data_IF_124461615404
#
_entry.id   IF_124461615404
#
_cell.length_a   1.000
_cell.length_b   1.000
_cell.length_c   1.000
_cell.angle_alpha   90.00
_cell.angle_beta   90.00
_cell.angle_gamma   90.00
#
_symmetry.space_group_name_H-M   'P 1'
#
loop_
_entity.id
_entity.type
_entity.pdbx_description
1 polymer ?
#
# COMPACT_ATOMS: atom_id res chain seq x y z
N UNK A 1 3.95 28.56 -14.37
CA UNK A 1 2.14 28.24 -13.92
C UNK A 1 1.04 27.45 -14.59
N UNK A 2 1.39 26.38 -14.99
CA UNK A 2 0.90 25.38 -15.78
C UNK A 2 -0.05 24.64 -15.76
N UNK A 3 -0.90 24.72 -15.06
CA UNK A 3 -2.66 24.38 -14.29
C UNK A 3 -4.09 24.85 -14.47
N UNK A 4 -4.37 25.54 -16.08
CA UNK A 4 -5.15 26.06 -15.73
C UNK A 4 -6.44 25.09 -16.43
N UNK A 5 -7.72 24.40 -15.42
CA UNK A 5 -9.04 23.93 -15.32
C UNK A 5 -8.96 23.17 -16.97
N UNK A 6 -9.37 24.59 -17.82
CA UNK A 6 -9.06 24.31 -18.91
C UNK A 6 -8.33 23.26 -20.22
N UNK A 7 -7.20 23.11 -19.48
CA UNK A 7 -6.09 22.37 -20.07
C UNK A 7 -6.58 20.87 -20.06
N UNK A 8 -6.95 20.64 -18.47
CA UNK A 8 -7.43 19.88 -17.52
C UNK A 8 -8.83 19.12 -18.71
N UNK A 9 -10.06 19.80 -18.94
CA UNK A 9 -10.93 20.11 -19.63
C UNK A 9 -10.44 19.50 -20.79
N UNK A 10 -9.68 19.92 -21.85
CA UNK A 10 -9.22 19.95 -22.96
C UNK A 10 -8.74 18.45 -23.15
N UNK A 11 -7.73 17.99 -22.17
CA UNK A 11 -6.95 16.38 -22.34
C UNK A 11 -7.95 15.66 -22.25
N UNK A 12 -8.80 15.98 -21.01
CA UNK A 12 -10.43 14.67 -20.94
C UNK A 12 -11.15 14.90 -22.06
N UNK A 13 -11.72 15.81 -22.90
CA UNK A 13 -12.54 15.73 -24.13
C UNK A 13 -11.89 15.23 -25.25
N UNK A 14 -10.27 15.07 -25.51
CA UNK A 14 -9.06 14.42 -26.15
C UNK A 14 -9.43 13.08 -26.34
N UNK A 15 -9.48 12.82 -24.79
CA UNK A 15 -8.98 11.34 -24.75
C UNK A 15 -10.47 10.45 -24.63
N UNK A 16 -11.29 11.34 -24.55
CA UNK A 16 -13.14 10.55 -24.56
C UNK A 16 -13.52 10.60 -25.84
N UNK A 17 -12.74 11.88 -27.10
CA UNK A 17 -12.95 11.76 -28.60
C UNK A 17 -11.88 10.31 -28.98
N UNK A 18 -10.53 10.19 -28.57
CA UNK A 18 -9.77 8.69 -29.39
C UNK A 18 -10.69 7.35 -28.42
N UNK A 19 -11.85 7.65 -28.18
CA UNK A 19 -12.16 6.08 -27.81
C UNK A 19 -11.53 5.91 -26.63
N UNK A 20 -11.21 6.51 -25.75
CA UNK A 20 -10.16 5.70 -24.72
C UNK A 20 -8.74 5.32 -25.34
N UNK A 21 -9.01 5.45 -26.72
CA UNK A 21 -7.41 4.73 -27.33
C UNK A 21 -6.61 6.11 -26.82
N UNK A 22 -5.45 5.57 -26.17
CA UNK A 22 -4.14 6.71 -26.27
C UNK A 22 -3.00 5.93 -27.03
N UNK A 23 -2.38 6.39 -28.08
CA UNK A 23 -1.06 5.80 -27.88
C UNK A 23 0.09 6.48 -26.62
N UNK A 24 -0.13 5.60 -25.70
CA UNK A 24 0.61 6.23 -24.64
C UNK A 24 2.02 6.05 -24.79
N UNK A 25 2.57 6.96 -24.25
CA UNK A 25 4.17 6.63 -24.34
C UNK A 25 4.49 5.15 -23.62
N UNK A 26 5.05 4.73 -24.18
CA UNK A 26 5.33 3.02 -23.70
C UNK A 26 5.92 3.01 -22.08
N UNK A 27 4.98 3.48 -21.09
CA UNK A 27 4.96 3.64 -19.74
C UNK A 27 4.20 3.65 -18.79
N UNK A 28 3.37 2.61 -19.81
CA UNK A 28 2.37 2.31 -18.69
C UNK A 28 2.02 0.69 -18.39
N UNK A 29 3.13 0.66 -18.24
CA UNK A 29 3.54 -1.25 -18.08
C UNK A 29 3.86 -1.47 -16.37
N UNK A 30 3.05 -2.38 -15.57
CA UNK A 30 3.61 -2.92 -14.48
C UNK A 30 4.95 -3.21 -14.54
N UNK A 31 5.59 -3.03 -13.61
CA UNK A 31 6.77 -3.34 -13.35
C UNK A 31 6.76 -4.46 -12.50
N UNK A 32 7.18 -5.76 -12.36
CA UNK A 32 8.16 -6.64 -11.56
C UNK A 32 9.22 -6.50 -11.14
N UNK A 33 8.63 -6.70 -9.53
CA UNK A 33 10.15 -6.47 -9.19
C UNK A 33 10.79 -7.41 -9.30
N UNK A 34 12.50 -7.70 -9.14
CA UNK A 34 13.72 -8.72 -9.66
C UNK A 34 13.63 -9.01 -10.69
N UNK A 35 13.00 -8.72 -12.06
CA UNK A 35 13.32 -8.81 -12.96
C UNK A 35 12.72 -7.98 -13.92
N UNK A 36 14.20 -7.69 -15.03
CA UNK A 36 14.26 -6.45 -15.94
C UNK A 36 14.05 -6.46 -17.16
N UNK A 37 13.09 -7.55 -17.46
CA UNK A 37 12.36 -7.77 -18.74
C UNK A 37 11.16 -7.11 -18.56
N UNK A 38 10.78 -8.17 -17.61
CA UNK A 38 8.78 -8.30 -17.80
C UNK A 38 7.98 -7.00 -17.20
N UNK A 39 7.78 -6.57 -18.48
CA UNK A 39 6.59 -5.07 -17.69
C UNK A 39 5.57 -6.04 -18.59
N UNK A 40 4.45 -5.53 -17.84
CA UNK A 40 2.90 -6.41 -18.36
C UNK A 40 2.54 -4.78 -18.92
N UNK A 41 2.02 -4.62 -20.46
CA UNK A 41 1.46 -3.91 -20.71
C UNK A 41 -0.25 -3.73 -20.99
N UNK A 42 -0.66 -3.00 -19.30
CA UNK A 42 -2.08 -3.10 -18.63
C UNK A 42 -2.77 -2.70 -19.67
N UNK A 43 -2.52 -1.12 -20.59
CA UNK A 43 -3.09 -0.47 -21.35
C UNK A 43 -3.83 0.58 -19.94
N UNK A 44 -4.74 1.46 -20.94
CA UNK A 44 -4.97 2.53 -20.00
C UNK A 44 -6.29 1.76 -18.83
N UNK A 45 -7.14 1.04 -19.55
CA UNK A 45 -8.28 0.16 -19.16
C UNK A 45 -7.69 -0.72 -17.54
N UNK A 46 -6.31 -1.50 -17.52
CA UNK A 46 -5.56 -2.47 -17.02
C UNK A 46 -5.03 -1.32 -15.66
N UNK A 47 -4.21 -0.52 -16.15
CA UNK A 47 -3.42 0.90 -15.31
C UNK A 47 -4.68 1.73 -14.41
N UNK A 48 -5.72 1.88 -14.76
CA UNK A 48 -6.92 2.37 -13.85
C UNK A 48 -7.49 1.21 -13.15
N UNK A 49 -7.85 0.42 -13.75
CA UNK A 49 -8.22 -1.02 -12.74
C UNK A 49 -7.07 -1.49 -11.59
N UNK A 50 -5.73 -1.24 -11.93
CA UNK A 50 -4.70 -1.21 -10.94
C UNK A 50 -4.70 -0.31 -9.99
N UNK A 51 -4.74 0.91 -10.44
CA UNK A 51 -4.29 2.29 -9.61
C UNK A 51 -5.89 2.01 -8.62
N UNK A 52 -6.97 1.66 -9.07
CA UNK A 52 -8.06 1.86 -8.29
C UNK A 52 -7.69 0.54 -6.98
N UNK A 53 -7.68 -0.41 -7.19
CA UNK A 53 -7.54 -2.21 -6.87
C UNK A 53 -6.19 -1.50 -5.96
N UNK A 54 -5.53 -0.95 -6.07
CA UNK A 54 -3.92 -0.77 -4.99
C UNK A 54 -4.19 0.63 -4.41
N UNK A 55 -5.13 1.67 -4.68
CA UNK A 55 -5.57 3.18 -3.63
C UNK A 55 -6.67 2.29 -2.52
N UNK A 56 -7.74 2.04 -3.07
CA UNK A 56 -8.57 1.05 -2.27
C UNK A 56 -8.50 0.28 -1.30
N UNK A 57 -7.64 -1.11 -1.89
CA UNK A 57 -7.07 -2.10 -1.54
C UNK A 57 -6.10 -1.76 -0.20
N UNK A 58 -5.39 -0.83 -0.49
CA UNK A 58 -4.18 -0.33 0.87
C UNK A 58 -4.76 0.59 1.83
N UNK A 59 -6.03 1.31 1.23
CA UNK A 59 -7.01 2.11 2.50
C UNK A 59 -7.65 1.41 3.44
N UNK A 60 -8.33 0.08 2.63
CA UNK A 60 -9.17 -0.80 3.51
C UNK A 60 -7.75 -1.42 4.11
N UNK A 61 -7.15 -2.39 4.01
CA UNK A 61 -6.34 -2.93 4.69
C UNK A 61 -5.41 -2.55 5.56
N UNK A 62 -5.13 -1.43 5.82
CA UNK A 62 -4.73 -0.64 6.93
C UNK A 62 -5.69 -0.34 8.04
N UNK A 63 -7.22 0.01 7.22
CA UNK A 63 -7.93 -0.20 8.33
C UNK A 63 -8.66 -1.21 9.11
N UNK A 64 -8.77 -2.27 7.95
CA UNK A 64 -9.06 -3.67 9.05
C UNK A 64 -7.27 -3.99 9.96
N UNK A 65 -6.17 -3.28 10.04
CA UNK A 65 -5.09 -3.93 10.61
C UNK A 65 -5.26 -2.49 11.90
N UNK A 66 -5.88 -1.37 12.03
CA UNK A 66 -6.26 -0.77 12.83
C UNK A 66 -6.85 -1.48 14.18
N UNK A 67 -6.71 -2.44 14.43
CA UNK A 67 -7.59 -3.30 15.95
C UNK A 67 -7.17 -3.02 16.80
N UNK A 68 -5.62 -2.76 17.18
CA UNK A 68 -4.88 -2.85 18.65
C UNK A 68 -4.16 -1.84 18.29
N UNK A 69 -3.42 -1.56 19.94
CA UNK A 69 -2.95 -0.58 20.29
C UNK A 69 -1.21 -0.49 19.34
N UNK A 70 -0.86 0.45 18.65
CA UNK A 70 0.12 0.51 17.70
C UNK A 70 0.27 -0.24 16.76
N UNK A 71 -0.81 -1.12 16.52
CA UNK A 71 -0.46 -2.09 15.46
C UNK A 71 -0.24 -1.99 13.85
N UNK A 72 -1.37 -0.60 13.46
CA UNK A 72 -1.03 -0.32 12.37
C UNK A 72 0.34 1.24 11.84
N UNK A 73 0.02 1.59 13.00
CA UNK A 73 0.92 3.00 13.11
C UNK A 73 2.16 2.89 12.30
N UNK A 74 2.97 2.15 13.06
CA UNK A 74 4.56 1.97 13.03
C UNK A 74 4.64 1.13 11.83
N UNK A 75 4.16 -0.24 11.45
CA UNK A 75 4.14 -0.18 9.80
C UNK A 75 3.48 0.50 8.68
N UNK A 76 2.96 1.58 8.59
CA UNK A 76 2.52 2.52 7.81
C UNK A 76 3.84 3.86 7.93
N UNK A 77 4.31 3.97 9.31
CA UNK A 77 5.52 4.46 9.07
C UNK A 77 6.86 3.89 8.46
N UNK A 78 7.21 2.53 8.55
CA UNK A 78 7.99 1.89 7.98
C UNK A 78 7.98 2.22 6.08
N UNK A 79 6.74 0.93 5.77
CA UNK A 79 6.54 1.47 4.17
C UNK A 79 6.44 2.48 3.65
N UNK A 80 6.05 3.55 4.34
CA UNK A 80 5.58 4.79 4.19
C UNK A 80 6.93 5.70 3.97
N UNK A 81 8.66 5.74 4.78
CA UNK A 81 9.51 5.84 4.93
C UNK A 81 9.92 4.81 3.81
N UNK A 82 9.96 3.82 3.28
CA UNK A 82 11.15 3.29 2.56
C UNK A 82 10.14 3.59 1.29
N UNK A 83 8.89 3.75 0.94
CA UNK A 83 8.08 4.66 -0.10
C UNK A 83 8.46 5.32 -0.96
N UNK A 84 9.01 6.25 0.43
CA UNK A 84 9.81 7.68 0.53
C UNK A 84 11.07 7.45 -0.40
N UNK A 85 11.84 6.32 0.06
CA UNK A 85 13.18 6.19 -0.80
C UNK A 85 12.92 6.16 -1.57
N UNK A 86 12.12 5.35 -2.19
CA UNK A 86 11.61 4.80 -3.87
C UNK A 86 11.66 6.04 -4.61
N UNK A 87 10.44 7.14 -4.21
CA UNK A 87 10.65 8.42 -4.93
C UNK A 87 11.11 9.20 -4.65
N UNK A 88 12.32 9.36 -3.90
CA UNK A 88 13.73 9.73 -4.12
C UNK A 88 14.11 9.61 -5.11
N UNK A 89 14.49 8.33 -5.25
CA UNK A 89 15.41 7.69 -6.53
C UNK A 89 14.52 7.88 -7.95
N UNK A 90 13.67 7.64 -7.72
CA UNK A 90 12.78 7.74 -9.55
C UNK A 90 12.77 9.29 -9.67
N UNK A 91 12.88 10.20 -8.60
CA UNK A 91 12.68 11.48 -8.94
C UNK A 91 14.13 11.87 -9.40
N UNK A 92 14.98 11.03 -9.05
CA UNK A 92 16.23 11.83 -9.28
C UNK A 92 17.09 10.95 -10.66
N UNK A 93 17.34 12.16 -11.43
CA UNK A 93 18.22 11.71 -13.00
C UNK A 93 18.88 11.06 -12.94
N UNK A 94 20.14 11.27 -12.12
CA UNK A 94 21.14 10.27 -11.58
C UNK A 94 20.87 9.21 -11.21
N UNK A 95 20.27 9.05 -10.20
CA UNK A 95 20.11 7.40 -9.49
C UNK A 95 19.02 6.61 -10.60
N UNK A 96 18.17 6.77 -10.72
CA UNK A 96 16.83 6.37 -12.07
C UNK A 96 17.57 5.88 -13.18
N UNK A 97 18.81 6.53 -13.35
CA UNK A 97 19.91 5.81 -14.82
C UNK A 97 20.34 4.55 -14.20
N UNK A 98 21.19 4.95 -13.07
CA UNK A 98 21.95 4.01 -12.35
C UNK A 98 21.37 2.86 -12.02
N UNK A 99 19.99 3.16 -11.09
CA UNK A 99 19.82 1.56 -10.63
C UNK A 99 18.32 0.97 -11.83
N UNK A 100 18.45 1.64 -13.20
CA UNK A 100 16.97 1.38 -13.90
C UNK A 100 15.98 1.84 -13.61
N UNK A 101 15.78 2.60 -12.94
CA UNK A 101 14.32 2.79 -12.76
C UNK A 101 13.74 3.83 -13.75
N UNK A 102 12.34 4.00 -13.77
CA UNK A 102 11.78 5.04 -14.59
C UNK A 102 12.17 6.48 -14.28
N UNK A 103 12.53 7.53 -14.90
CA UNK A 103 12.57 8.65 -14.42
C UNK A 103 11.33 9.32 -14.04
N UNK A 104 10.95 9.88 -13.02
CA UNK A 104 9.57 10.78 -13.01
C UNK A 104 9.88 12.00 -12.50
N UNK A 105 10.01 13.07 -12.93
CA UNK A 105 10.34 14.16 -12.93
C UNK A 105 9.26 14.64 -11.58
N UNK A 106 10.10 15.36 -10.74
CA UNK A 106 8.56 16.17 -9.44
C UNK A 106 8.85 14.73 -8.33
N UNK A 107 8.84 13.38 -8.35
CA UNK A 107 8.05 12.28 -7.72
C UNK A 107 9.46 12.19 -6.35
N UNK A 108 10.15 13.12 -6.35
CA UNK A 108 11.36 13.71 -5.06
C UNK A 108 10.70 14.41 -4.45
N UNK A 109 9.42 15.15 -4.84
CA UNK A 109 8.52 15.79 -3.34
C UNK A 109 7.59 14.64 -2.70
N UNK A 110 7.39 13.78 -2.71
CA UNK A 110 6.77 12.96 -2.42
C UNK A 110 7.96 12.25 -0.75
N UNK A 111 8.81 12.13 -1.12
CA UNK A 111 9.95 12.21 0.27
C UNK A 111 9.62 13.02 1.14
N UNK A 112 9.04 13.78 0.83
CA UNK A 112 8.96 15.07 2.21
C UNK A 112 7.80 14.80 2.67
N UNK A 113 6.78 14.30 1.31
CA UNK A 113 5.39 14.17 2.09
C UNK A 113 5.12 12.95 3.34
N UNK A 114 6.51 11.45 2.97
CA UNK A 114 6.83 10.57 3.37
C UNK A 114 7.52 10.71 4.77
N UNK A 115 8.27 11.86 4.69
CA UNK A 115 8.65 12.16 5.71
C UNK A 115 8.13 13.27 7.23
N UNK A 116 7.24 13.62 6.30
CA UNK A 116 6.07 14.25 7.66
C UNK A 116 4.99 13.13 7.79
N UNK A 117 4.71 12.17 7.07
CA UNK A 117 4.12 10.79 7.66
C UNK A 117 4.99 10.03 8.80
N UNK A 118 5.80 9.99 8.55
CA UNK A 118 6.50 9.41 9.52
C UNK A 118 6.85 10.10 10.79
N UNK A 119 7.15 11.44 10.47
CA UNK A 119 7.34 12.31 12.21
C UNK A 119 6.15 12.37 12.35
N UNK A 120 4.46 12.88 12.06
CA UNK A 120 4.03 12.26 12.31
C UNK A 120 3.40 11.39 12.60
N UNK A 121 3.25 9.75 12.33
CA UNK A 121 3.02 8.74 12.28
C UNK A 121 4.06 8.39 14.37
N UNK A 122 5.22 8.45 14.03
CA UNK A 122 5.57 8.09 15.33
C UNK A 122 5.48 9.13 16.44
N UNK A 123 4.87 10.75 16.34
CA UNK A 123 4.50 11.18 17.26
C UNK A 123 2.89 11.27 17.48
N UNK A 124 1.65 10.18 17.10
CA UNK A 124 0.63 9.32 17.24
C UNK A 124 0.97 8.06 17.83
N UNK A 125 1.85 7.43 17.30
CA UNK A 125 2.43 6.10 18.24
C UNK A 125 3.14 6.77 19.39
N UNK A 126 3.39 8.03 19.85
CA UNK A 126 3.62 8.09 21.74
C UNK A 126 2.69 8.36 22.63
N UNK A 127 1.50 8.46 21.70
CA UNK A 127 0.18 8.53 22.28
C UNK A 127 -1.03 7.40 22.04
N UNK A 128 -0.64 6.05 21.38
CA UNK A 128 -1.25 5.35 20.98
C UNK A 128 -0.88 3.53 20.99
N UNK A 129 0.90 3.63 21.72
CA UNK A 129 1.60 2.23 22.39
C UNK A 129 0.46 2.41 23.49
N UNK A 130 0.49 1.04 23.85
CA UNK A 130 -0.48 0.60 25.04
C UNK A 130 0.13 0.81 26.50
N UNK A 131 -0.91 0.97 27.31
CA UNK A 131 -2.24 1.62 26.99
C UNK A 131 -2.65 2.99 25.97
N UNK A 132 -3.22 2.64 24.95
CA UNK A 132 -3.45 4.14 23.94
C UNK A 132 -4.36 5.12 24.60
N UNK A 133 -3.90 6.08 24.41
CA UNK A 133 -4.41 7.52 24.71
C UNK A 133 -5.19 7.99 23.22
N UNK A 134 -5.39 8.02 22.42
CA UNK A 134 -5.38 8.49 21.34
C UNK A 134 -5.72 7.09 20.23
N UNK A 135 -7.12 7.25 19.52
CA UNK A 135 -6.92 6.15 18.68
C UNK A 135 -7.19 6.84 17.25
N UNK A 136 -6.98 6.06 15.96
CA UNK A 136 -6.60 6.27 14.94
C UNK A 136 -7.79 6.63 13.99
N UNK A 137 -8.60 5.85 14.29
CA UNK A 137 -10.03 5.81 13.64
C UNK A 137 -9.82 5.76 11.28
N UNK A 138 -11.11 5.56 11.54
CA UNK A 138 -11.45 5.73 10.23
C UNK A 138 -10.50 7.10 9.32
N UNK A 139 -10.59 8.29 10.01
CA UNK A 139 -10.48 9.32 9.09
C UNK A 139 -8.39 8.78 9.35
N UNK A 140 -7.95 8.24 10.12
CA UNK A 140 -5.98 7.81 10.11
C UNK A 140 -6.26 6.98 9.07
N UNK A 141 -6.61 5.88 9.55
CA UNK A 141 -6.58 4.65 8.65
C UNK A 141 -6.33 4.47 7.13
N UNK A 142 -7.68 5.62 6.69
CA UNK A 142 -7.90 4.98 5.13
C UNK A 142 -7.62 6.30 4.50
N UNK A 143 -7.30 7.53 5.24
CA UNK A 143 -6.12 8.04 4.91
C UNK A 143 -4.62 7.76 4.41
N UNK A 144 -4.33 7.25 5.74
CA UNK A 144 -3.09 6.71 5.06
C UNK A 144 -3.08 5.48 4.03
N UNK A 145 -3.41 4.96 4.33
CA UNK A 145 -3.84 3.59 3.65
C UNK A 145 -3.64 4.06 2.48
N UNK A 146 -4.60 4.97 1.52
CA UNK A 146 -4.71 5.85 0.72
C UNK A 146 -3.33 6.15 0.42
N UNK A 147 -2.54 7.05 1.09
CA UNK A 147 -1.61 7.86 0.50
C UNK A 147 -0.42 6.66 0.34
N UNK A 148 -0.46 5.65 1.12
CA UNK A 148 0.30 4.88 0.94
C UNK A 148 0.21 4.21 -0.71
N UNK A 149 -0.97 3.93 -1.10
CA UNK A 149 -1.14 3.56 -2.41
C UNK A 149 -0.94 4.07 -3.51
N UNK A 150 -1.05 5.74 -3.15
CA UNK A 150 -1.07 6.76 -4.36
C UNK A 150 0.94 6.75 -4.53
N UNK A 151 1.27 6.99 -3.39
CA UNK A 151 2.93 7.02 -3.46
C UNK A 151 3.50 6.11 -4.40
N UNK A 152 2.63 4.97 -4.34
CA UNK A 152 3.23 3.65 -4.97
C UNK A 152 2.84 3.52 -5.87
N UNK A 153 1.80 3.88 -6.89
CA UNK A 153 1.29 4.64 -8.08
C UNK A 153 2.26 5.04 -8.51
N UNK A 154 2.26 6.30 -7.77
CA UNK A 154 3.07 7.42 -8.60
C UNK A 154 4.18 7.23 -9.04
N UNK A 155 5.08 5.99 -7.85
CA UNK A 155 6.50 5.70 -8.28
C UNK A 155 6.44 4.24 -8.57
N UNK A 156 5.68 3.35 -9.25
CA UNK A 156 5.35 2.70 -10.01
C UNK A 156 6.04 1.56 -9.27
N UNK A 157 5.47 1.43 -7.88
CA UNK A 157 6.26 0.51 -6.99
C UNK A 157 4.68 -0.28 -6.40
N UNK A 158 4.08 -0.51 -6.80
CA UNK A 158 2.31 -1.23 -6.94
C UNK A 158 2.88 -2.40 -6.13
N UNK A 159 3.48 -3.35 -6.97
CA UNK A 159 3.91 -4.71 -5.69
C UNK A 159 4.95 -4.76 -5.15
N UNK A 160 5.78 -3.72 -5.34
CA UNK A 160 6.66 -3.59 -3.86
C UNK A 160 6.00 -3.25 -2.64
N UNK A 161 4.95 -2.47 -2.82
CA UNK A 161 3.69 -2.12 -1.28
C UNK A 161 3.31 -3.24 -1.18
N UNK A 162 2.65 -4.26 -2.09
CA UNK A 162 2.62 -5.07 -1.54
C UNK A 162 2.84 -6.33 -0.77
N UNK A 163 4.16 -6.22 -0.83
CA UNK A 163 5.72 -6.94 -0.31
C UNK A 163 5.65 -6.11 0.77
N UNK A 164 6.67 -4.73 1.07
CA UNK A 164 6.10 -4.34 2.37
C UNK A 164 5.27 -4.34 3.18
N UNK A 165 4.15 -4.24 2.83
CA UNK A 165 2.80 -4.28 3.35
C UNK A 165 2.34 -5.25 3.29
N UNK A 166 2.90 -6.26 3.40
CA UNK A 166 2.61 -7.77 3.40
C UNK A 166 1.65 -8.25 4.61
N UNK A 167 2.10 -7.25 5.94
CA UNK A 167 1.35 -7.45 7.43
C UNK A 167 -0.49 -7.09 7.18
N UNK A 168 -0.60 -5.81 6.08
CA UNK A 168 -1.62 -5.30 6.28
C UNK A 168 -2.75 -6.03 4.94
N UNK A 169 -1.59 -6.63 3.93
CA UNK A 169 -2.18 -8.17 3.26
C UNK A 169 -2.62 -8.92 3.43
N UNK A 170 -1.85 -9.37 4.49
CA UNK A 170 -2.03 -10.36 5.09
C UNK A 170 -3.44 -10.91 6.06
N UNK A 171 -4.00 -9.30 6.55
CA UNK A 171 -4.77 -8.91 7.45
C UNK A 171 -6.19 -8.58 6.69
N UNK A 172 -6.10 -8.47 5.18
CA UNK A 172 -6.84 -8.11 4.32
C UNK A 172 -7.71 -9.30 3.91
N UNK A 173 -6.72 -10.12 3.58
CA UNK A 173 -6.95 -11.15 2.87
C UNK A 173 -7.14 -12.66 4.32
N UNK A 174 -7.00 -12.58 5.17
CA UNK A 174 -7.56 -13.08 5.90
C UNK A 174 -8.78 -12.76 6.56
N UNK A 175 -9.41 -11.67 6.49
CA UNK A 175 -11.08 -11.38 6.67
C UNK A 175 -11.84 -12.01 5.94
N UNK A 176 -11.39 -11.39 3.98
CA UNK A 176 -12.06 -11.72 2.92
C UNK A 176 -11.58 -13.47 3.22
N UNK A 177 -11.01 -14.02 3.06
CA UNK A 177 -11.20 -15.87 3.21
C UNK A 177 -12.03 -16.11 4.60
N UNK A 178 -12.14 -15.87 5.74
CA UNK A 178 -12.88 -15.83 6.68
C UNK A 178 -14.48 -15.57 6.25
N UNK A 179 -14.49 -14.51 5.87
CA UNK A 179 -16.32 -14.01 5.31
C UNK A 179 -16.46 -14.90 3.95
N UNK A 180 -15.72 -15.54 3.05
CA UNK A 180 -16.03 -16.23 2.19
C UNK A 180 -16.37 -17.41 2.02
N UNK A 181 -15.67 -17.95 3.16
CA UNK A 181 -15.61 -19.49 3.59
C UNK A 181 -17.07 -19.41 4.57
N UNK A 182 -17.23 -18.56 5.61
CA UNK A 182 -18.52 -18.12 6.29
C UNK A 182 -19.17 -18.54 5.36
N UNK A 183 -19.69 -17.71 4.57
CA UNK A 183 -21.13 -17.50 3.16
C UNK A 183 -20.89 -18.42 2.61
N UNK A 184 -19.98 -18.97 2.23
CA UNK A 184 -20.00 -20.86 1.48
C UNK A 184 -20.66 -22.26 2.37
N UNK A 185 -20.30 -21.85 3.38
CA UNK A 185 -20.64 -23.11 4.50
C UNK A 185 -21.51 -23.00 4.73
N UNK A 186 -22.22 -21.69 4.79
CA UNK A 186 -23.58 -21.56 5.34
C UNK A 186 -24.80 -21.84 4.60
N UNK A 187 -24.28 -21.69 3.03
CA UNK A 187 -24.42 -21.99 1.92
C UNK A 187 -24.90 -23.21 1.74
N UNK A 188 -23.84 -24.19 2.08
CA UNK A 188 -23.61 -25.59 1.27
C UNK A 188 -24.23 -26.30 2.72
N UNK A 189 -23.58 -26.26 3.43
CA UNK A 189 -23.93 -27.33 4.77
C UNK A 189 -25.11 -26.83 6.00
N UNK A 190 -25.45 -25.74 5.10
CA UNK A 190 -26.58 -24.80 6.78
C UNK A 190 -25.85 -24.43 7.78
N UNK A 191 -24.39 -23.93 8.07
CA UNK A 191 -23.80 -23.89 9.43
C UNK A 191 -22.81 -23.09 8.92
N UNK A 192 -22.37 -22.03 9.33
CA UNK A 192 -21.48 -21.18 9.38
C UNK A 192 -19.91 -21.84 10.09
N UNK A 193 -18.84 -22.08 9.23
CA UNK A 193 -17.99 -22.68 9.96
C UNK A 193 -16.91 -21.35 9.17
N UNK A 194 -15.88 -21.06 10.64
CA UNK A 194 -14.81 -20.74 10.07
C UNK A 194 -13.32 -21.35 9.98
N UNK A 195 -12.51 -20.67 9.32
CA UNK A 195 -11.03 -20.83 9.46
C UNK A 195 -9.87 -20.69 10.46
N UNK A 196 -10.20 -19.07 10.68
CA UNK A 196 -9.67 -18.76 12.02
C UNK A 196 -10.74 -18.56 13.03
N UNK A 197 -9.99 -18.58 14.54
CA UNK A 197 -10.91 -18.05 15.44
C UNK A 197 -11.71 -17.17 15.29
N UNK A 198 -11.22 -15.74 15.04
CA UNK A 198 -11.28 -14.38 14.97
C UNK A 198 -11.11 -14.37 13.62
N UNK A 199 -11.45 -13.21 12.79
CA UNK A 199 -11.02 -12.31 11.76
C UNK A 199 -10.56 -11.10 12.03
N UNK A 200 -9.51 -9.96 11.95
CA UNK A 200 -8.33 -10.40 11.32
C UNK A 200 -7.78 -11.36 11.63
N UNK A 201 -6.38 -11.52 11.61
CA UNK A 201 -5.21 -12.26 11.96
C UNK A 201 -4.37 -11.94 13.63
N UNK A 202 -4.44 -10.60 13.69
CA UNK A 202 -3.67 -10.38 14.60
C UNK A 202 -5.24 -10.97 15.86
N UNK A 203 -6.71 -10.77 15.83
CA UNK A 203 -7.47 -10.99 16.78
C UNK A 203 -7.65 -12.83 16.93
N UNK A 204 -6.99 -13.43 15.73
CA UNK A 204 -6.31 -15.08 15.65
C UNK A 204 -5.78 -15.02 16.90
N UNK A 205 -4.54 -14.53 16.50
CA UNK A 205 -3.40 -14.64 17.68
C UNK A 205 -3.81 -14.32 19.42
N UNK A 206 -4.18 -13.36 19.59
CA UNK A 206 -5.06 -12.82 20.65
C UNK A 206 -5.63 -14.21 21.20
N UNK A 207 -6.64 -14.53 20.48
CA UNK A 207 -7.59 -15.84 21.08
C UNK A 207 -6.72 -17.08 20.82
N UNK A 208 -5.42 -17.19 21.09
CA UNK A 208 -4.60 -17.99 20.56
C UNK A 208 -3.83 -18.31 21.85
N UNK A 209 -3.88 -16.92 22.74
CA UNK A 209 -3.39 -16.43 24.15
C UNK A 209 -2.09 -15.91 23.99
N UNK A 210 -1.98 -15.22 23.11
CA UNK A 210 -0.87 -14.11 22.66
C UNK A 210 -1.50 -12.88 23.20
N UNK A 211 -0.29 -12.09 23.71
CA UNK A 211 -0.43 -10.65 24.53
C UNK A 211 -0.89 -10.05 23.86
N UNK A 212 -1.51 -8.40 23.41
CA UNK A 212 -1.83 -7.49 22.24
C UNK A 212 -0.01 -7.12 21.57
N UNK A 213 0.51 -6.52 23.26
CA UNK A 213 1.61 -6.35 23.33
C UNK A 213 2.92 -7.19 22.06
N UNK A 214 2.55 -8.46 22.22
CA UNK A 214 3.03 -9.63 21.35
C UNK A 214 3.01 -9.63 20.28
N UNK A 215 1.93 -9.64 19.67
CA UNK A 215 1.42 -9.38 18.20
C UNK A 215 1.46 -8.41 17.56
N UNK A 216 1.66 -7.13 18.36
CA UNK A 216 1.78 -5.70 17.57
C UNK A 216 3.41 -5.79 17.60
N UNK A 217 4.06 -6.42 18.80
CA UNK A 217 5.97 -6.20 18.35
C UNK A 217 6.24 -7.20 17.06
N UNK A 218 5.41 -8.09 16.89
CA UNK A 218 5.88 -9.31 16.38
C UNK A 218 5.60 -9.01 14.87
N UNK A 219 4.71 -8.22 14.60
CA UNK A 219 4.04 -7.75 13.33
C UNK A 219 4.96 -6.72 12.57
N UNK A 220 5.39 -5.54 13.48
CA UNK A 220 6.36 -5.12 13.27
C UNK A 220 7.70 -5.63 12.97
N UNK A 221 8.66 -6.50 13.52
CA UNK A 221 9.35 -7.23 13.00
C UNK A 221 9.02 -7.83 11.59
N UNK A 222 7.78 -8.07 11.74
CA UNK A 222 7.88 -8.84 9.97
C UNK A 222 7.78 -7.44 8.96
N UNK A 223 6.73 -6.74 9.80
CA UNK A 223 6.85 -5.29 8.43
C UNK A 223 8.35 -4.90 8.08
N UNK A 224 9.21 -4.77 9.32
CA UNK A 224 10.75 -4.61 9.00
C UNK A 224 11.65 -4.93 8.16
N UNK A 225 11.71 -6.57 8.29
CA UNK A 225 11.69 -7.69 7.29
C UNK A 225 11.26 -7.31 5.96
N UNK A 226 10.05 -7.10 5.65
CA UNK A 226 9.26 -7.06 4.14
C UNK A 226 9.78 -5.68 3.89
N UNK A 227 9.76 -4.85 4.80
CA UNK A 227 10.09 -3.49 3.85
C UNK A 227 12.14 -3.85 3.77
N UNK A 228 12.96 -3.84 4.47
CA UNK A 228 14.15 -4.79 3.86
C UNK A 228 14.12 -5.61 2.28
N UNK A 229 13.76 -6.49 2.42
CA UNK A 229 13.35 -7.09 1.28
C UNK A 229 12.50 -6.41 0.11
N UNK A 230 11.83 -5.27 0.55
CA UNK A 230 11.23 -4.62 -0.73
C UNK A 230 12.53 -3.47 -1.06
N UNK A 231 13.32 -2.81 -0.26
CA UNK A 231 14.43 -2.16 -0.53
C UNK A 231 15.50 -2.97 -1.02
N UNK A 232 15.37 -4.19 -0.68
CA UNK A 232 16.56 -4.93 -1.74
C UNK A 232 16.32 -5.12 -3.14
N UNK A 233 15.06 -5.06 -3.67
CA UNK A 233 14.91 -5.00 -5.02
C UNK A 233 15.26 -3.69 -5.86
N UNK A 234 15.67 -2.42 -4.87
CA UNK A 234 16.42 -1.35 -5.48
C UNK A 234 17.74 -1.81 -6.51
N UNK A 235 18.61 -3.17 -6.09
CA UNK A 235 19.63 -3.72 -6.36
C UNK A 235 19.26 -4.58 -7.11
N UNK A 236 18.46 -5.80 -6.78
CA UNK A 236 18.27 -6.78 -6.94
C UNK A 236 17.09 -6.55 -8.35
N UNK A 237 17.32 -6.15 -9.56
CA UNK A 237 16.56 -6.08 -10.58
C UNK A 237 17.55 -6.38 -11.93
#
# INVERSE_FOLDING_TARGET
>A
SETSNMRVLELFIRWVQSGFANELPPKADLMVPFFKTISYPLGVFGFIALTYFVIVGASNAVNLTDGLDGLAIMPVVMVGSALGIFAYITGSSVYSKYLLFPYIPGAGELLIFCAALAGAGLAFLWFNTHPAQVFMGDVGALSLGGALGTIAVITRQEIVLGIMGGVFVAEALSVMLQVAWFKYTKRKYGTGRRILKMAPLHHHFEKSGWKETQVVVRFWIVTMLLCLIGLASLKLR
#
